data_IF_685871291440
#
_entry.id   IF_685871291440
#
_cell.length_a   1.000
_cell.length_b   1.000
_cell.length_c   1.000
_cell.angle_alpha   90.00
_cell.angle_beta   90.00
_cell.angle_gamma   90.00
#
_symmetry.space_group_name_H-M   'P 1'
#
loop_
_entity.id
_entity.type
_entity.pdbx_description
1 polymer ?
#
# COMPACT_ATOMS: atom_id res chain seq x y z
N UNK A 1 -2.90 -13.39 25.30
CA UNK A 1 -2.35 -13.51 26.53
C UNK A 1 -2.80 -15.57 27.11
N UNK A 2 -3.39 -15.62 26.59
CA UNK A 2 -3.84 -17.06 26.50
C UNK A 2 -3.05 -18.36 25.67
N UNK A 3 -2.84 -17.70 24.35
CA UNK A 3 -1.64 -18.63 23.79
C UNK A 3 -0.49 -18.53 23.82
N UNK A 4 0.12 -17.64 24.57
CA UNK A 4 1.51 -17.57 25.30
C UNK A 4 1.69 -18.10 26.13
N UNK A 5 0.81 -18.22 27.00
CA UNK A 5 1.19 -19.05 28.08
C UNK A 5 0.96 -20.62 27.73
N UNK A 6 0.20 -20.83 26.90
CA UNK A 6 0.01 -22.24 26.65
C UNK A 6 1.00 -22.80 25.67
N UNK A 7 1.72 -21.74 24.74
CA UNK A 7 3.00 -22.46 23.90
C UNK A 7 4.01 -22.62 24.84
N UNK A 8 4.48 -21.42 26.18
CA UNK A 8 5.39 -21.90 27.43
C UNK A 8 5.13 -23.49 27.79
N UNK A 9 4.28 -23.12 28.31
CA UNK A 9 3.74 -23.89 29.39
C UNK A 9 3.59 -25.49 28.91
N UNK A 10 2.55 -25.66 27.62
CA UNK A 10 2.23 -26.88 27.20
C UNK A 10 3.57 -27.53 26.02
N UNK A 11 3.85 -27.03 25.51
CA UNK A 11 4.88 -26.35 23.88
C UNK A 11 6.56 -27.15 24.24
N UNK A 12 6.16 -26.00 24.80
CA UNK A 12 8.28 -25.71 24.94
C UNK A 12 8.36 -26.26 26.37
N UNK A 13 7.76 -26.30 27.62
CA UNK A 13 8.27 -27.47 28.47
C UNK A 13 8.13 -28.80 28.25
N UNK A 14 6.99 -29.06 27.48
CA UNK A 14 7.08 -30.74 27.00
C UNK A 14 8.03 -31.23 26.29
N UNK A 15 9.02 -30.47 25.52
CA UNK A 15 9.91 -30.88 24.64
C UNK A 15 11.26 -30.27 24.98
N UNK A 16 11.40 -29.80 26.72
CA UNK A 16 12.43 -29.31 26.73
C UNK A 16 13.33 -27.74 26.29
N UNK A 17 12.46 -27.39 25.17
CA UNK A 17 12.73 -26.04 24.94
C UNK A 17 12.71 -24.78 25.83
N UNK A 18 13.83 -24.23 26.11
CA UNK A 18 13.96 -23.15 26.83
C UNK A 18 12.34 -21.94 25.91
N UNK A 19 11.67 -21.29 27.16
CA UNK A 19 10.75 -20.63 26.05
C UNK A 19 10.53 -19.06 27.35
N UNK A 20 10.29 -18.10 26.82
CA UNK A 20 9.91 -16.64 27.62
C UNK A 20 8.99 -15.90 27.09
N UNK A 21 8.34 -15.69 27.99
CA UNK A 21 7.08 -15.00 27.62
C UNK A 21 7.50 -13.09 27.73
N UNK A 22 7.60 -12.83 26.97
CA UNK A 22 7.33 -11.23 26.48
C UNK A 22 6.34 -9.90 26.57
N UNK A 23 6.26 -9.68 27.22
CA UNK A 23 5.08 -8.26 27.38
C UNK A 23 5.56 -7.06 26.64
N UNK A 24 4.48 -6.46 26.14
CA UNK A 24 4.74 -5.28 25.22
C UNK A 24 3.81 -4.32 24.63
N UNK A 25 4.32 -4.05 23.74
CA UNK A 25 3.40 -2.56 23.12
C UNK A 25 3.27 -3.34 21.47
N UNK A 26 1.72 -3.68 21.30
CA UNK A 26 1.40 -4.20 19.71
C UNK A 26 0.37 -3.08 19.21
N UNK A 27 1.02 -2.78 17.72
CA UNK A 27 0.19 -1.68 17.02
C UNK A 27 -0.99 -3.09 16.20
N UNK A 28 -2.16 -3.54 16.86
CA UNK A 28 -2.59 -4.41 16.79
C UNK A 28 -3.77 -3.64 15.87
N UNK A 29 -5.34 -4.47 15.94
CA UNK A 29 -6.48 -4.32 15.19
C UNK A 29 -7.04 -2.95 15.88
N UNK A 30 -6.51 -2.63 17.12
CA UNK A 30 -7.25 -1.74 17.80
C UNK A 30 -6.66 -0.09 18.11
N UNK A 31 -5.48 -0.36 17.27
CA UNK A 31 -4.40 1.03 17.24
C UNK A 31 -5.15 1.97 16.40
N UNK A 32 -5.07 3.18 17.17
CA UNK A 32 -5.51 3.94 16.46
C UNK A 32 -4.10 5.20 16.26
N UNK A 33 -3.67 5.46 15.56
CA UNK A 33 -2.75 6.37 15.09
C UNK A 33 -2.37 7.36 16.18
N UNK A 34 -1.09 7.61 16.62
CA UNK A 34 -1.03 8.64 17.77
C UNK A 34 -1.84 8.47 18.71
N UNK A 35 -2.46 7.64 19.31
CA UNK A 35 -2.28 7.02 20.88
C UNK A 35 -0.69 6.43 21.27
N UNK A 36 -0.67 7.19 22.43
CA UNK A 36 0.61 6.50 23.44
C UNK A 36 -0.47 5.15 24.08
N UNK A 37 0.96 4.24 24.20
CA UNK A 37 0.42 3.06 25.25
C UNK A 37 0.80 3.42 26.60
N UNK A 38 -0.57 3.69 27.04
CA UNK A 38 -0.29 3.87 28.74
C UNK A 38 0.68 2.11 29.85
N UNK A 39 -0.06 1.39 28.78
CA UNK A 39 0.37 -0.25 30.03
C UNK A 39 0.98 -1.16 28.40
N UNK A 40 1.51 -2.17 28.91
CA UNK A 40 1.67 -3.24 27.66
C UNK A 40 -0.06 -3.77 26.93
N UNK A 41 0.07 -4.28 25.92
CA UNK A 41 -1.12 -3.99 25.51
C UNK A 41 -1.27 -5.70 24.69
N UNK A 42 -0.13 -6.44 24.92
CA UNK A 42 -0.12 -7.62 24.05
C UNK A 42 1.31 -8.47 24.87
N UNK A 43 1.19 -9.76 24.33
CA UNK A 43 2.16 -10.65 24.66
C UNK A 43 2.60 -11.71 23.36
N UNK A 44 3.49 -12.10 23.41
CA UNK A 44 4.52 -13.03 22.85
C UNK A 44 5.62 -13.80 23.20
N UNK A 45 6.43 -14.76 22.69
CA UNK A 45 7.41 -16.06 23.28
C UNK A 45 8.80 -15.47 22.75
N UNK A 46 9.43 -15.44 23.41
CA UNK A 46 11.31 -16.14 22.78
C UNK A 46 11.44 -17.63 22.72
N UNK A 47 11.79 -18.24 22.32
CA UNK A 47 12.12 -19.72 22.21
C UNK A 47 13.53 -19.82 21.68
N UNK A 48 14.40 -20.56 22.68
CA UNK A 48 15.59 -20.99 22.65
C UNK A 48 15.93 -22.15 21.65
N UNK A 49 16.67 -21.96 20.28
CA UNK A 49 16.49 -23.28 19.70
C UNK A 49 18.47 -23.20 19.48
N UNK A 50 19.32 -24.31 19.77
CA UNK A 50 20.99 -24.29 19.04
C UNK A 50 21.50 -22.99 19.79
N UNK A 51 21.33 -22.89 20.83
CA UNK A 51 21.74 -21.56 21.19
C UNK A 51 21.20 -20.17 20.92
N UNK A 52 20.38 -20.20 20.27
CA UNK A 52 19.76 -18.83 19.64
C UNK A 52 18.31 -18.52 19.84
N UNK A 53 17.85 -17.20 19.91
CA UNK A 53 16.40 -17.20 20.44
C UNK A 53 16.30 -16.52 19.08
N UNK A 54 14.62 -16.90 18.93
CA UNK A 54 13.86 -16.80 18.23
C UNK A 54 12.05 -16.30 18.48
N UNK A 55 11.88 -15.37 17.92
CA UNK A 55 10.53 -14.68 18.04
C UNK A 55 9.05 -15.67 17.61
N UNK A 56 8.65 -15.53 18.28
CA UNK A 56 6.95 -16.74 18.11
C UNK A 56 5.85 -15.84 18.83
N UNK A 57 4.87 -15.50 17.74
CA UNK A 57 3.53 -14.60 18.40
C UNK A 57 2.27 -15.78 17.74
N UNK A 58 2.21 -16.61 18.94
CA UNK A 58 1.06 -17.71 18.52
C UNK A 58 -0.02 -17.63 18.95
N UNK A 59 -0.60 -15.70 19.00
CA UNK A 59 -1.62 -15.27 18.78
C UNK A 59 -1.95 -14.48 17.70
N UNK A 60 -1.11 -13.64 17.25
CA UNK A 60 -1.50 -13.40 15.61
C UNK A 60 -0.82 -14.77 14.90
N UNK A 61 -0.54 -15.71 15.22
CA UNK A 61 0.01 -17.11 14.22
C UNK A 61 -1.96 -17.64 13.92
N UNK A 62 -2.78 -17.41 14.79
CA UNK A 62 -4.04 -18.24 14.45
C UNK A 62 -4.69 -17.35 13.63
N UNK A 63 -4.41 -15.71 13.31
CA UNK A 63 -5.25 -15.86 12.12
C UNK A 63 -5.73 -14.11 12.84
N UNK A 64 -6.40 -13.70 11.87
CA UNK A 64 -7.27 -12.36 12.31
C UNK A 64 -8.16 -12.43 12.45
N UNK A 65 -9.02 -11.74 13.69
CA UNK A 65 -10.79 -11.42 13.82
C UNK A 65 -11.22 -10.64 12.43
N UNK A 66 -12.55 -10.78 11.84
CA UNK A 66 -13.09 -9.79 11.01
C UNK A 66 -14.64 -10.05 11.48
N UNK A 67 -14.68 -8.69 11.94
CA UNK A 67 -16.22 -8.46 11.87
C UNK A 67 -16.67 -9.55 13.02
N UNK A 68 -16.21 -9.42 13.97
CA UNK A 68 -16.21 -10.12 15.64
C UNK A 68 -16.66 -11.29 15.06
N UNK A 69 -15.91 -12.20 14.26
CA UNK A 69 -15.80 -13.44 13.73
C UNK A 69 -13.95 -14.16 13.46
N UNK A 70 -13.72 -15.18 14.45
CA UNK A 70 -12.08 -15.18 13.86
C UNK A 70 -12.01 -16.31 12.94
N UNK A 71 -12.12 -15.93 11.96
CA UNK A 71 -11.33 -16.96 11.08
C UNK A 71 -10.27 -17.28 11.60
N UNK A 72 -9.68 -18.42 11.96
CA UNK A 72 -9.00 -19.23 12.28
C UNK A 72 -7.87 -19.95 10.95
N UNK A 73 -7.01 -19.30 10.62
CA UNK A 73 -6.65 -19.38 8.68
C UNK A 73 -5.01 -18.50 9.62
N UNK A 74 -4.15 -19.98 10.21
CA UNK A 74 -2.84 -20.17 10.28
C UNK A 74 -1.75 -19.11 9.67
N UNK A 75 -1.14 -18.16 10.28
CA UNK A 75 -0.36 -17.21 9.77
C UNK A 75 1.09 -17.89 9.96
N UNK A 76 2.19 -18.50 9.32
CA UNK A 76 3.18 -18.82 9.49
C UNK A 76 4.49 -17.98 9.64
N UNK A 77 4.14 -16.89 9.27
CA UNK A 77 4.61 -15.42 9.24
C UNK A 77 5.21 -15.34 10.89
N UNK A 78 4.30 -15.65 11.98
CA UNK A 78 4.91 -15.21 13.18
C UNK A 78 5.39 -16.32 13.67
N UNK A 79 5.90 -17.19 13.21
CA UNK A 79 6.91 -18.35 13.76
C UNK A 79 7.85 -18.21 13.61
N UNK A 80 9.19 -17.88 14.26
CA UNK A 80 10.38 -17.68 14.55
C UNK A 80 10.43 -16.61 13.12
N UNK A 81 9.76 -15.88 13.75
CA UNK A 81 9.70 -14.03 13.02
C UNK A 81 11.09 -13.06 13.37
N UNK A 82 11.46 -12.84 12.41
CA UNK A 82 12.63 -11.80 12.04
C UNK A 82 12.26 -10.91 13.06
N UNK A 83 13.83 -10.41 14.17
CA UNK A 83 13.71 -9.22 15.04
C UNK A 83 12.95 -7.83 14.46
N UNK A 84 13.55 -7.51 13.20
CA UNK A 84 14.02 -6.46 11.68
C UNK A 84 12.54 -6.32 11.25
N UNK A 85 11.80 -7.43 11.56
CA UNK A 85 10.21 -7.37 10.97
C UNK A 85 9.19 -7.73 12.28
N UNK A 86 9.73 -7.69 13.20
CA UNK A 86 8.57 -8.00 14.26
C UNK A 86 8.45 -6.67 15.13
N UNK A 87 9.76 -5.53 15.05
CA UNK A 87 9.90 -4.71 15.61
C UNK A 87 8.77 -3.48 15.04
N UNK A 88 8.31 -3.65 13.52
CA UNK A 88 7.36 -2.65 13.32
C UNK A 88 6.42 -2.46 13.59
N UNK A 89 5.86 -3.75 14.52
CA UNK A 89 4.22 -4.36 15.25
C UNK A 89 4.04 -4.44 16.90
N UNK A 90 5.94 -4.88 17.18
CA UNK A 90 5.79 -5.38 18.61
C UNK A 90 6.91 -4.45 19.27
N UNK A 91 7.07 -4.02 20.20
CA UNK A 91 7.84 -3.40 20.97
C UNK A 91 7.71 -3.88 22.97
N UNK A 92 9.05 -4.70 22.66
CA UNK A 92 8.63 -5.54 24.02
C UNK A 92 9.20 -4.22 25.48
N UNK A 93 8.28 -4.70 26.50
CA UNK A 93 8.81 -3.46 27.94
C UNK A 93 10.60 -3.74 28.04
N UNK A 94 11.26 -4.91 27.67
CA UNK A 94 12.77 -5.43 28.10
C UNK A 94 13.14 -5.14 26.85
N UNK A 95 13.92 -4.06 26.30
CA UNK A 95 14.32 -3.78 25.03
C UNK A 95 15.11 -4.96 24.73
N UNK A 96 15.93 -6.29 25.71
CA UNK A 96 16.98 -7.03 25.41
C UNK A 96 15.97 -7.88 24.42
N UNK A 97 14.63 -8.16 24.31
CA UNK A 97 13.47 -8.69 23.96
C UNK A 97 13.67 -8.12 22.64
N UNK A 98 14.29 -7.15 22.20
CA UNK A 98 14.01 -6.99 20.37
C UNK A 98 14.68 -7.42 19.95
N UNK A 99 15.70 -8.25 20.02
CA UNK A 99 16.63 -9.50 19.68
C UNK A 99 17.61 -8.49 18.16
N UNK A 100 17.44 -6.87 18.39
CA UNK A 100 18.31 -6.01 16.96
C UNK A 100 19.78 -5.89 17.58
N UNK A 101 20.92 -5.49 16.85
CA UNK A 101 21.51 -5.13 17.26
C UNK A 101 21.74 -3.27 17.65
N UNK A 102 20.61 -2.74 17.17
CA UNK A 102 20.30 -1.28 17.66
C UNK A 102 18.78 -1.69 18.48
N UNK A 103 18.43 -1.82 19.42
CA UNK A 103 16.98 -1.29 20.08
C UNK A 103 17.10 -0.21 19.33
N UNK A 104 15.39 -0.20 19.64
CA UNK A 104 14.86 1.55 19.43
C UNK A 104 13.68 2.00 20.41
N UNK A 105 13.49 2.97 20.53
CA UNK A 105 12.97 2.96 21.63
C UNK A 105 11.20 3.78 20.95
N UNK A 106 10.37 3.83 22.28
CA UNK A 106 9.02 4.07 22.28
C UNK A 106 8.77 4.91 20.47
N UNK A 107 9.08 6.51 21.27
CA UNK A 107 9.08 7.23 19.94
C UNK A 107 9.42 6.45 18.42
N UNK A 108 10.46 6.20 18.29
CA UNK A 108 10.99 5.51 17.00
C UNK A 108 9.98 4.00 16.78
N UNK A 109 9.55 3.36 17.24
CA UNK A 109 8.53 2.20 17.11
C UNK A 109 7.27 2.92 16.67
N UNK A 110 6.79 4.56 17.04
CA UNK A 110 5.60 4.82 17.43
C UNK A 110 5.60 5.65 15.93
N UNK A 111 6.62 6.11 15.51
CA UNK A 111 7.56 6.86 14.15
C UNK A 111 7.00 5.76 12.86
N UNK A 112 7.28 4.26 12.90
CA UNK A 112 7.34 3.47 12.19
C UNK A 112 6.13 3.29 11.41
N UNK A 113 6.32 3.16 9.66
CA UNK A 113 5.04 2.53 9.14
C UNK A 113 4.22 1.39 9.95
N UNK A 114 3.53 0.81 9.28
CA UNK A 114 2.60 -0.48 10.00
C UNK A 114 2.59 -1.19 8.98
N UNK A 115 3.51 -2.21 8.32
CA UNK A 115 3.38 -3.50 7.32
C UNK A 115 2.57 -4.21 7.97
N UNK A 116 2.07 -5.27 7.22
CA UNK A 116 1.57 -6.58 6.85
C UNK A 116 2.49 -7.36 6.66
N UNK A 117 2.75 -8.94 7.05
CA UNK A 117 3.13 -10.01 6.71
C UNK A 117 3.37 -10.13 5.07
N UNK A 118 2.46 -9.78 4.30
CA UNK A 118 2.86 -9.25 2.62
C UNK A 118 3.97 -8.57 1.94
N UNK A 119 4.12 -7.41 3.09
CA UNK A 119 5.44 -6.08 2.84
C UNK A 119 6.74 -7.35 2.44
N UNK A 120 6.45 -8.51 3.49
CA UNK A 120 8.11 -9.03 3.67
C UNK A 120 8.15 -10.06 2.88
N UNK A 121 7.06 -11.09 2.74
CA UNK A 121 6.62 -12.47 1.82
C UNK A 121 7.34 -11.50 0.52
N UNK A 122 6.16 -10.81 0.08
CA UNK A 122 6.02 -10.22 -1.16
C UNK A 122 7.97 -9.73 -1.63
N UNK A 123 8.83 -9.31 -0.47
CA UNK A 123 9.99 -8.77 -1.04
C UNK A 123 9.61 -7.31 -1.16
N UNK A 124 8.80 -6.21 -0.96
CA UNK A 124 8.57 -4.94 -1.16
C UNK A 124 9.53 -3.90 -0.13
N UNK A 125 10.00 -3.45 -0.76
CA UNK A 125 10.84 -1.94 -0.54
C UNK A 125 10.85 -0.38 -0.77
N UNK A 126 10.62 -0.09 0.77
CA UNK A 126 10.45 1.22 1.03
C UNK A 126 11.52 2.39 0.18
N UNK A 127 11.40 2.93 -1.07
CA UNK A 127 12.29 3.67 -1.64
C UNK A 127 12.33 4.82 -0.88
N UNK A 128 11.36 5.32 -0.67
CA UNK A 128 11.65 6.37 0.29
C UNK A 128 12.07 6.82 1.50
N UNK A 129 13.36 7.86 1.41
CA UNK A 129 14.02 8.04 2.44
C UNK A 129 13.95 8.36 4.00
N UNK A 130 12.49 8.71 4.15
CA UNK A 130 12.05 8.74 5.46
C UNK A 130 11.38 7.42 5.78
N UNK A 131 11.81 6.74 6.87
CA UNK A 131 11.27 5.45 7.46
C UNK A 131 9.53 5.75 8.31
N UNK A 132 9.35 6.75 8.46
CA UNK A 132 8.58 7.30 8.74
C UNK A 132 6.73 6.90 8.43
N UNK A 133 6.26 6.17 9.24
CA UNK A 133 4.42 6.40 9.35
C UNK A 133 3.73 7.28 8.93
N UNK A 134 4.39 8.78 9.55
CA UNK A 134 3.90 9.46 9.44
C UNK A 134 3.97 10.44 8.27
N UNK A 135 3.35 10.65 7.04
CA UNK A 135 3.82 11.15 6.06
C UNK A 135 3.28 12.54 5.84
N UNK A 136 3.86 13.43 5.62
CA UNK A 136 3.68 15.13 6.01
C UNK A 136 3.37 15.24 4.32
N UNK A 137 2.29 16.10 3.93
CA UNK A 137 1.95 17.46 2.75
C UNK A 137 2.44 18.37 3.02
N UNK A 138 3.51 18.57 1.87
CA UNK A 138 4.22 19.66 2.00
C UNK A 138 3.05 21.04 1.58
N UNK A 139 3.62 22.28 2.05
CA UNK A 139 3.07 23.59 1.54
C UNK A 139 2.36 23.55 0.60
N UNK A 140 1.64 24.23 -0.75
CA UNK A 140 1.37 23.92 -2.11
C UNK A 140 1.26 22.87 -2.78
N UNK A 141 1.20 21.60 -1.88
CA UNK A 141 1.30 20.28 -2.86
C UNK A 141 0.08 19.74 -2.44
N UNK A 142 -0.44 19.18 -3.53
CA UNK A 142 -2.23 18.59 -3.40
C UNK A 142 -2.13 17.44 -3.27
N UNK A 143 -0.48 16.09 -3.11
CA UNK A 143 -1.15 15.28 -2.98
C UNK A 143 0.58 14.78 -2.42
N UNK A 144 0.64 13.55 -1.54
CA UNK A 144 2.20 12.92 -1.00
C UNK A 144 2.31 11.81 -1.87
N UNK A 145 3.60 11.63 -2.42
CA UNK A 145 4.04 10.24 -2.87
C UNK A 145 4.24 9.17 -1.90
N UNK A 146 4.48 8.52 -1.96
CA UNK A 146 5.37 7.24 -1.23
C UNK A 146 5.84 6.19 -2.46
N UNK A 147 7.03 6.30 -2.84
CA UNK A 147 7.73 5.23 -3.72
C UNK A 147 8.17 3.33 -3.20
N UNK A 148 7.82 2.73 -3.75
CA UNK A 148 8.19 1.16 -3.39
C UNK A 148 8.43 0.64 -4.57
N UNK A 149 9.86 -0.28 -4.22
CA UNK A 149 9.96 -1.16 -5.11
C UNK A 149 9.55 -2.80 -4.82
N UNK A 150 9.60 -3.57 -5.52
CA UNK A 150 9.05 -5.03 -5.37
C UNK A 150 9.18 -5.60 -6.46
N UNK A 151 9.39 -7.04 -6.47
CA UNK A 151 9.36 -8.12 -7.43
C UNK A 151 8.76 -7.92 -8.71
N UNK A 152 9.14 -8.06 -10.16
CA UNK A 152 8.31 -8.26 -11.19
C UNK A 152 7.07 -8.67 -11.43
N UNK A 153 7.11 -9.77 -10.70
CA UNK A 153 5.93 -10.77 -10.79
C UNK A 153 4.77 -9.98 -9.22
N UNK A 154 4.78 -9.09 -8.85
CA UNK A 154 4.20 -8.47 -7.74
C UNK A 154 3.54 -6.94 -8.54
N UNK A 155 1.99 -7.31 -8.36
CA UNK A 155 1.65 -5.80 -8.36
C UNK A 155 1.02 -5.35 -6.90
N UNK A 156 0.97 -4.00 -7.33
CA UNK A 156 0.07 -3.39 -6.13
C UNK A 156 -0.70 -2.53 -6.45
N UNK A 157 -1.50 -2.10 -5.51
CA UNK A 157 -2.72 -1.24 -5.11
C UNK A 157 -2.77 -0.39 -4.43
N UNK A 158 -3.36 0.73 -3.98
CA UNK A 158 -3.16 1.54 -3.26
C UNK A 158 -4.55 2.44 -2.45
N UNK A 159 -4.80 3.00 -1.66
CA UNK A 159 -5.77 3.14 -1.33
C UNK A 159 -6.05 4.09 -0.23
N UNK A 160 -6.21 5.81 -0.06
CA UNK A 160 -6.70 6.48 0.43
C UNK A 160 -7.73 6.43 1.26
N UNK A 161 -7.70 6.66 2.69
CA UNK A 161 -9.04 6.36 3.67
C UNK A 161 -9.27 7.75 4.77
N UNK A 162 -10.46 8.33 5.05
CA UNK A 162 -10.86 8.70 6.15
C UNK A 162 -11.75 8.44 6.75
N UNK A 163 -12.05 8.45 8.12
CA UNK A 163 -12.72 7.58 8.95
C UNK A 163 -13.01 6.59 7.82
N UNK A 164 -12.71 5.55 8.31
CA UNK A 164 -12.59 4.36 7.66
C UNK A 164 -13.20 4.04 5.61
N UNK A 165 -13.92 5.47 6.06
CA UNK A 165 -14.71 5.37 4.13
C UNK A 165 -13.26 5.75 3.03
N UNK A 166 -13.09 5.04 1.97
CA UNK A 166 -12.64 5.49 1.10
C UNK A 166 -12.55 7.14 0.14
N UNK A 167 -11.31 7.35 0.46
CA UNK A 167 -11.60 9.12 -0.62
C UNK A 167 -11.38 8.62 -2.48
N UNK A 168 -12.79 8.77 -2.85
CA UNK A 168 -12.85 8.42 -3.93
C UNK A 168 -12.28 9.76 -5.01
N UNK A 169 -11.13 8.68 -6.09
CA UNK A 169 -10.20 10.01 -6.85
C UNK A 169 -9.19 10.35 -6.20
N UNK A 170 -9.03 9.89 -4.79
CA UNK A 170 -7.80 10.51 -3.89
C UNK A 170 -6.46 9.30 -3.68
N UNK A 171 -6.48 8.59 -4.84
CA UNK A 171 -5.68 7.20 -5.09
C UNK A 171 -4.64 7.63 -6.52
N UNK A 172 -3.47 7.54 -6.54
CA UNK A 172 -3.43 7.23 -8.28
C UNK A 172 -2.02 5.70 -7.92
N UNK A 173 -1.84 4.53 -8.50
CA UNK A 173 -0.73 4.17 -8.71
C UNK A 173 -0.24 3.68 -9.89
N UNK A 174 1.15 4.04 -10.24
CA UNK A 174 1.71 3.73 -11.68
C UNK A 174 3.36 3.75 -11.42
N UNK A 175 3.31 2.88 -12.70
CA UNK A 175 5.03 2.42 -12.69
C UNK A 175 5.81 3.44 -13.24
N UNK A 176 7.47 4.02 -12.93
CA UNK A 176 8.40 4.77 -13.35
C UNK A 176 9.57 3.42 -13.23
N UNK A 177 9.39 3.58 -15.13
CA UNK A 177 9.76 2.70 -15.99
C UNK A 177 11.46 2.77 -15.96
N UNK A 178 11.82 4.22 -15.42
CA UNK A 178 13.21 5.22 -15.43
C UNK A 178 14.23 4.18 -14.37
N UNK A 179 13.22 4.58 -12.88
CA UNK A 179 13.74 3.80 -11.65
C UNK A 179 13.30 2.70 -11.48
N UNK A 180 12.57 1.87 -12.20
CA UNK A 180 11.95 0.25 -11.95
C UNK A 180 10.87 0.69 -10.51
N UNK A 181 10.07 1.57 -10.02
CA UNK A 181 9.31 1.70 -8.72
C UNK A 181 8.07 1.35 -8.98
N UNK A 182 7.39 1.60 -8.31
CA UNK A 182 5.76 2.00 -8.02
C UNK A 182 6.16 3.22 -7.37
N UNK A 183 5.20 4.02 -8.08
CA UNK A 183 4.55 5.18 -7.45
C UNK A 183 3.30 5.35 -6.42
N UNK A 184 2.99 5.48 -5.63
CA UNK A 184 1.86 5.44 -5.05
C UNK A 184 1.44 6.82 -4.38
N UNK A 185 0.43 7.53 -5.20
CA UNK A 185 0.10 9.02 -5.34
C UNK A 185 -0.79 8.91 -3.82
N UNK A 186 -1.12 9.77 -3.15
CA UNK A 186 -2.34 10.06 -2.30
C UNK A 186 -2.84 11.32 -1.90
N UNK A 187 -3.96 11.63 -2.57
CA UNK A 187 -4.65 13.21 -2.37
C UNK A 187 -5.56 13.17 -1.05
N UNK A 188 -5.94 13.88 -0.43
CA UNK A 188 -6.53 14.17 0.85
C UNK A 188 -7.43 14.81 -0.02
N UNK A 189 -8.93 14.99 0.77
CA UNK A 189 -10.09 15.79 0.15
C UNK A 189 -10.28 16.82 0.95
N UNK A 190 -10.02 16.21 2.04
CA UNK A 190 -10.09 17.39 3.25
C UNK A 190 -9.52 16.98 4.61
N UNK A 191 -9.28 18.14 5.17
CA UNK A 191 -7.72 18.15 6.81
C UNK A 191 -8.20 16.65 7.76
N UNK A 192 -7.31 16.74 8.16
CA UNK A 192 -7.40 15.57 9.20
C UNK A 192 -6.62 14.34 9.01
N UNK A 193 -6.75 13.69 9.67
CA UNK A 193 -6.02 12.01 9.20
C UNK A 193 -6.44 11.65 8.40
N UNK A 194 -5.77 10.96 8.03
CA UNK A 194 -6.22 9.76 6.84
C UNK A 194 -5.12 8.73 6.84
N UNK A 195 -5.50 7.69 6.63
CA UNK A 195 -4.63 6.15 6.33
C UNK A 195 -4.33 6.02 5.04
N UNK A 196 -3.21 6.35 4.61
CA UNK A 196 -2.35 5.45 2.80
C UNK A 196 -2.20 4.01 2.82
N UNK A 197 -2.91 3.22 2.72
CA UNK A 197 -2.78 2.19 2.36
C UNK A 197 -2.03 1.53 0.99
N UNK A 198 -1.60 0.56 1.07
CA UNK A 198 -0.39 0.03 -0.06
C UNK A 198 -1.14 -1.58 0.28
N UNK A 199 -1.39 -2.22 -1.26
CA UNK A 199 -1.54 -3.50 -1.05
C UNK A 199 -0.68 -3.87 -2.24
N UNK A 200 -0.75 -5.47 -2.10
CA UNK A 200 0.59 -6.19 -3.10
C UNK A 200 -0.34 -7.64 -2.87
N UNK A 201 -0.07 -8.32 -4.13
CA UNK A 201 -0.75 -9.03 -4.64
C UNK A 201 0.61 -9.85 -5.89
N UNK A 202 0.74 -11.39 -5.76
CA UNK A 202 1.68 -11.97 -6.93
C UNK A 202 0.77 -12.16 -8.22
N UNK A 203 0.91 -11.98 -9.72
CA UNK A 203 0.33 -12.05 -10.88
C UNK A 203 0.10 -13.30 -11.15
N UNK A 204 -0.87 -13.36 -11.87
CA UNK A 204 -1.81 -14.95 -11.56
C UNK A 204 -2.05 -15.22 -10.31
N UNK A 205 -1.89 -14.50 -9.40
CA UNK A 205 -2.27 -15.43 -8.06
C UNK A 205 -3.65 -15.28 -7.68
N UNK A 206 -4.52 -16.08 -7.37
CA UNK A 206 -6.19 -15.82 -7.11
C UNK A 206 -6.79 -15.31 -5.80
N UNK A 207 -7.41 -14.84 -5.76
CA UNK A 207 -8.09 -14.05 -4.60
C UNK A 207 -7.95 -12.18 -4.84
N UNK A 208 -8.25 -11.93 -3.69
CA UNK A 208 -7.30 -9.97 -3.72
C UNK A 208 -6.14 -9.78 -3.21
N UNK A 209 -5.90 -8.44 -3.46
CA UNK A 209 -5.09 -7.78 -2.96
C UNK A 209 -4.77 -7.93 -1.36
N UNK A 210 -3.52 -8.14 -0.65
CA UNK A 210 -3.67 -8.32 0.81
C UNK A 210 -2.48 -6.75 1.15
N UNK A 211 -3.53 -6.45 2.01
CA UNK A 211 -2.96 -5.16 2.84
C UNK A 211 -1.05 -5.25 2.87
N UNK A 212 -0.49 -4.56 2.57
CA UNK A 212 1.28 -4.94 2.83
C UNK A 212 1.65 -3.74 3.64
N UNK A 213 1.43 -2.19 3.29
CA UNK A 213 1.44 -1.52 4.55
C UNK A 213 0.52 -0.27 4.76
N UNK A 214 0.95 0.33 5.73
CA UNK A 214 -0.04 1.30 5.74
C UNK A 214 0.64 3.07 6.65
N UNK A 215 0.55 3.49 5.94
CA UNK A 215 0.94 5.02 6.43
C UNK A 215 -0.15 6.39 7.20
N UNK A 216 0.39 7.18 7.86
CA UNK A 216 -0.90 8.22 8.15
C UNK A 216 0.28 9.34 7.58
N UNK A 217 -1.42 10.21 7.34
CA UNK A 217 -1.27 11.08 6.43
C UNK A 217 -2.19 12.39 7.44
N UNK A 218 -1.54 13.30 8.20
CA UNK A 218 -2.15 14.54 8.72
C UNK A 218 -2.65 15.83 7.64
N UNK A 219 -3.54 15.44 7.13
CA UNK A 219 -3.53 16.93 6.00
C UNK A 219 -3.90 17.81 6.64
N UNK A 220 -3.22 19.39 6.13
CA UNK A 220 -3.93 20.73 7.00
C UNK A 220 -5.05 20.42 6.05
N UNK A 221 -6.14 21.76 7.28
CA UNK A 221 -7.55 22.05 7.02
C UNK A 221 -7.83 22.63 5.82
N UNK A 222 -6.63 23.68 5.42
CA UNK A 222 -6.35 23.92 3.84
C UNK A 222 -5.80 23.63 2.99
N UNK A 223 -6.15 22.52 2.00
CA UNK A 223 -5.91 22.26 0.95
C UNK A 223 -6.14 22.95 -0.15
N UNK A 224 -5.20 22.40 -1.21
CA UNK A 224 -5.73 22.55 -2.55
C UNK A 224 -6.23 21.17 -3.39
N UNK A 225 -7.43 20.82 -3.14
CA UNK A 225 -7.98 19.52 -3.54
C UNK A 225 -7.26 19.33 -4.89
N UNK A 226 -7.16 17.99 -4.83
CA UNK A 226 -6.70 17.05 -6.45
C UNK A 226 -8.04 15.52 -6.19
N UNK A 227 -8.08 15.42 -7.71
CA UNK A 227 -8.92 14.43 -8.12
C UNK A 227 -7.84 13.77 -9.20
N UNK A 228 -7.62 12.91 -9.06
CA UNK A 228 -6.67 11.61 -9.93
C UNK A 228 -7.73 11.22 -10.58
N UNK A 229 -7.21 10.69 -11.92
CA UNK A 229 -7.60 10.31 -13.33
C UNK A 229 -8.46 8.82 -12.53
N UNK A 230 -9.41 8.33 -13.43
CA UNK A 230 -9.68 6.48 -12.84
C UNK A 230 -9.32 5.89 -13.72
N UNK A 231 -7.99 5.07 -12.69
CA UNK A 231 -7.26 3.85 -13.88
C UNK A 231 -8.33 2.28 -13.54
N UNK A 232 -7.58 1.72 -14.66
CA UNK A 232 -8.59 0.44 -14.29
C UNK A 232 -7.53 -1.09 -14.02
N UNK A 233 -7.75 -2.31 -13.82
CA UNK A 233 -6.52 -3.40 -13.50
C UNK A 233 -5.45 -3.45 -14.51
N UNK A 234 -6.20 -3.11 -15.82
CA UNK A 234 -4.99 -3.26 -17.03
C UNK A 234 -4.11 -2.43 -17.29
N UNK A 235 -4.61 -0.99 -16.37
CA UNK A 235 -3.08 0.41 -16.35
C UNK A 235 -2.09 -0.51 -15.43
N UNK A 236 -2.41 -1.08 -14.24
CA UNK A 236 -1.38 -1.69 -13.11
C UNK A 236 -1.00 -3.45 -13.80
N UNK A 237 -1.79 -3.76 -14.38
CA UNK A 237 -1.07 -5.13 -15.22
C UNK A 237 -0.04 -4.89 -16.69
N UNK A 238 -0.26 -3.30 -16.89
CA UNK A 238 0.73 -3.22 -18.18
C UNK A 238 2.27 -2.51 -17.58
N UNK A 239 1.93 -1.65 -16.76
CA UNK A 239 3.19 -1.07 -15.90
C UNK A 239 2.99 0.36 -16.38
N UNK A 240 1.71 0.76 -16.66
CA UNK A 240 1.01 1.77 -17.29
C UNK A 240 1.47 3.50 -16.32
N UNK A 241 1.89 4.65 -16.98
CA UNK A 241 2.16 5.79 -16.57
C UNK A 241 1.57 6.60 -16.73
N UNK A 242 0.70 7.72 -16.08
CA UNK A 242 0.54 8.99 -16.50
C UNK A 242 1.44 9.97 -16.32
N UNK A 243 1.98 11.17 -17.37
CA UNK A 243 2.89 11.97 -17.08
C UNK A 243 1.97 13.24 -16.82
N UNK A 244 0.84 13.26 -17.81
CA UNK A 244 -0.08 14.52 -17.79
C UNK A 244 -1.39 14.41 -18.51
N UNK A 245 -2.12 15.13 -18.37
CA UNK A 245 -2.77 15.65 -16.92
C UNK A 245 -2.78 14.40 -15.68
N UNK A 246 -2.17 15.08 -14.73
CA UNK A 246 -2.45 13.79 -13.30
C UNK A 246 -4.07 14.48 -12.40
N UNK A 247 -4.82 15.89 -13.02
CA UNK A 247 -5.87 15.95 -12.64
C UNK A 247 -7.03 15.24 -13.67
N UNK A 248 -7.75 14.52 -12.66
CA UNK A 248 -8.39 13.96 -13.60
C UNK A 248 -9.61 14.09 -13.71
N UNK A 249 -10.25 15.69 -13.12
CA UNK A 249 -11.30 16.48 -13.89
C UNK A 249 -10.79 17.69 -14.66
N UNK A 250 -10.69 17.39 -16.06
CA UNK A 250 -10.66 18.77 -16.82
C UNK A 250 -11.53 19.56 -17.42
N UNK A 251 -11.15 20.63 -17.77
CA UNK A 251 -12.28 21.83 -18.04
C UNK A 251 -12.80 21.98 -19.16
N UNK A 252 -14.22 21.90 -19.85
CA UNK A 252 -14.30 22.07 -20.80
C UNK A 252 -14.40 23.16 -21.84
N UNK A 253 -14.06 22.44 -23.03
CA UNK A 253 -13.41 23.61 -23.98
C UNK A 253 -12.19 24.03 -23.92
N UNK A 254 -11.15 23.47 -22.82
CA UNK A 254 -9.71 23.67 -22.51
C UNK A 254 -8.91 23.15 -23.56
N UNK A 255 -7.59 23.51 -23.90
CA UNK A 255 -6.86 22.70 -24.67
C UNK A 255 -5.83 21.90 -23.83
N UNK A 256 -5.55 20.38 -23.38
CA UNK A 256 -5.29 20.06 -22.84
C UNK A 256 -3.88 18.44 -23.69
N UNK A 257 -2.82 18.46 -23.18
CA UNK A 257 -1.86 17.48 -23.63
C UNK A 257 -2.08 16.00 -22.92
N UNK A 258 -2.80 15.09 -23.25
CA UNK A 258 -2.79 13.54 -23.08
C UNK A 258 -1.18 12.97 -23.33
N UNK A 259 -1.06 12.60 -22.02
CA UNK A 259 0.40 11.95 -22.65
C UNK A 259 0.79 10.99 -21.59
N UNK A 260 0.80 9.72 -22.05
CA UNK A 260 0.78 8.36 -20.83
C UNK A 260 1.86 7.52 -21.64
N UNK A 261 2.47 6.70 -20.52
CA UNK A 261 3.23 5.41 -21.62
C UNK A 261 2.17 4.22 -21.17
N UNK A 262 2.44 3.44 -22.01
CA UNK A 262 1.25 2.53 -21.81
C UNK A 262 1.78 0.71 -23.13
N UNK A 263 2.79 0.31 -22.25
CA UNK A 263 3.68 -0.16 -22.46
C UNK A 263 2.89 -1.76 -23.69
N UNK A 264 3.50 -1.77 -24.66
CA UNK A 264 3.04 -3.03 -25.35
C UNK A 264 1.65 -3.27 -25.95
N UNK A 265 0.64 -1.84 -25.90
CA UNK A 265 -0.46 -1.98 -26.58
C UNK A 265 0.07 -1.98 -28.38
N UNK A 266 -0.83 -2.58 -29.24
CA UNK A 266 -0.92 -2.66 -30.36
C UNK A 266 -1.89 -1.30 -30.74
N UNK A 267 -2.76 -0.98 -30.41
CA UNK A 267 -3.51 0.19 -30.28
C UNK A 267 -3.72 0.57 -29.39
N UNK A 268 -4.03 2.22 -29.34
CA UNK A 268 -4.72 2.96 -28.31
C UNK A 268 -5.38 3.97 -29.03
N UNK A 269 -6.42 4.27 -28.32
CA UNK A 269 -7.69 4.99 -29.36
C UNK A 269 -7.65 6.53 -27.56
N UNK A 270 -8.30 7.55 -28.43
CA UNK A 270 -9.02 8.41 -27.28
C UNK A 270 -10.20 8.60 -27.74
N UNK A 271 -10.97 8.34 -26.85
CA UNK A 271 -12.53 8.45 -26.60
C UNK A 271 -12.83 9.95 -25.90
N UNK A 272 -13.63 10.81 -27.34
CA UNK A 272 -13.95 12.04 -26.51
C UNK A 272 -15.23 12.11 -26.68
N UNK A 273 -16.41 12.00 -25.45
CA UNK A 273 -17.50 11.67 -24.98
C UNK A 273 -17.82 10.39 -26.12
N UNK A 274 -18.82 9.62 -25.92
CA UNK A 274 -19.44 8.22 -26.22
C UNK A 274 -19.12 8.30 -27.66
N UNK A 275 -18.75 9.27 -28.35
CA UNK A 275 -19.05 9.30 -29.90
C UNK A 275 -17.83 9.55 -30.95
N UNK A 276 -16.80 10.07 -29.90
CA UNK A 276 -15.63 10.88 -31.09
C UNK A 276 -14.78 10.19 -31.52
N UNK A 277 -14.38 9.43 -32.08
CA UNK A 277 -12.84 8.41 -32.34
C UNK A 277 -12.10 9.23 -32.64
N UNK A 278 -10.94 9.73 -32.24
CA UNK A 278 -9.75 10.02 -32.58
C UNK A 278 -9.09 9.04 -33.15
N UNK A 279 -8.50 9.23 -34.15
CA UNK A 279 -7.00 8.52 -35.05
C UNK A 279 -6.21 7.94 -34.03
N UNK A 280 -5.14 6.84 -34.53
CA UNK A 280 -4.27 6.43 -33.82
C UNK A 280 -3.16 7.37 -33.64
N UNK A 281 -2.90 8.63 -34.28
CA UNK A 281 -2.11 9.72 -34.18
C UNK A 281 -1.55 10.16 -32.90
N UNK A 282 -0.38 10.05 -32.62
CA UNK A 282 0.39 10.43 -31.18
C UNK A 282 0.10 9.57 -30.63
N UNK A 283 0.21 7.95 -30.96
CA UNK A 283 0.98 6.92 -30.28
C UNK A 283 1.92 6.35 -30.91
N UNK A 284 3.37 5.99 -29.92
CA UNK A 284 4.87 5.58 -30.40
C UNK A 284 5.08 5.02 -29.43
N UNK A 285 6.30 3.85 -29.93
CA UNK A 285 7.32 3.50 -28.89
C UNK A 285 6.73 3.51 -27.40
N UNK A 286 5.14 2.55 -27.75
CA UNK A 286 4.71 2.67 -26.21
C UNK A 286 4.17 4.23 -25.52
N UNK A 287 4.37 5.10 -26.01
CA UNK A 287 4.09 6.63 -25.64
C UNK A 287 2.81 7.10 -26.22
N UNK A 288 1.66 7.15 -25.59
CA UNK A 288 0.84 8.19 -25.96
C UNK A 288 0.97 10.01 -25.80
N UNK A 289 0.86 10.58 -26.51
CA UNK A 289 0.97 12.28 -26.93
C UNK A 289 0.20 12.80 -27.74
N UNK A 290 -1.05 13.65 -27.18
CA UNK A 290 -1.58 14.02 -27.82
C UNK A 290 -2.46 15.42 -27.44
N UNK A 291 -2.53 16.19 -28.09
CA UNK A 291 -3.37 17.66 -27.88
C UNK A 291 -5.11 17.55 -28.03
N UNK A 292 -5.46 17.41 -27.17
CA UNK A 292 -7.27 17.53 -27.33
C UNK A 292 -7.89 18.62 -27.09
N UNK A 293 -9.06 18.94 -27.69
CA UNK A 293 -10.12 20.05 -26.54
C UNK A 293 -10.67 19.16 -26.10
N UNK A 294 -10.60 19.76 -24.65
CA UNK A 294 -11.74 19.28 -23.82
C UNK A 294 -12.86 18.73 -24.18
N UNK A 295 -13.50 17.75 -24.36
CA UNK A 295 -15.30 17.74 -24.98
C UNK A 295 -16.26 18.11 -23.51
N UNK A 296 -17.36 17.18 -23.67
CA UNK A 296 -18.51 18.20 -22.28
C UNK A 296 -18.85 16.98 -21.44
N UNK A 297 -18.37 15.59 -21.56
CA UNK A 297 -18.48 14.67 -20.84
C UNK A 297 -17.25 14.22 -20.07
N UNK A 298 -16.75 13.42 -20.91
CA UNK A 298 -15.45 12.46 -20.60
C UNK A 298 -14.35 12.41 -21.44
N UNK A 299 -13.53 12.17 -21.31
CA UNK A 299 -11.93 11.40 -22.05
C UNK A 299 -11.47 10.29 -21.36
N UNK A 300 -11.53 9.12 -21.98
CA UNK A 300 -11.04 7.90 -22.13
C UNK A 300 -9.87 7.52 -22.96
N UNK A 301 -9.29 7.00 -22.37
CA UNK A 301 -8.19 5.78 -23.00
C UNK A 301 -8.35 4.80 -22.94
N UNK A 302 -8.56 3.82 -24.46
CA UNK A 302 -8.77 2.52 -24.56
C UNK A 302 -7.72 1.87 -25.08
N UNK A 303 -7.73 0.82 -24.97
CA UNK A 303 -6.45 -0.07 -25.47
C UNK A 303 -6.97 -1.55 -26.12
N UNK A 304 -5.56 -1.89 -26.92
CA UNK A 304 -6.45 -3.24 -27.50
C UNK A 304 -4.70 -4.00 -27.28
N UNK A 305 -4.59 -5.08 -26.81
CA UNK A 305 -3.48 -5.67 -26.81
C UNK A 305 -3.21 -7.05 -27.70
N UNK A 306 -1.80 -7.23 -27.90
CA UNK A 306 -2.34 -8.44 -29.12
C UNK A 306 -3.11 -8.58 -29.67
N UNK A 307 -3.98 -9.82 -30.40
CA UNK A 307 -4.70 -9.97 -31.35
C UNK A 307 -6.20 -9.61 -30.60
N UNK A 308 -6.65 -9.51 -29.52
CA UNK A 308 -8.09 -9.16 -28.97
C UNK A 308 -8.40 -8.52 -29.66
N UNK A 309 -10.26 -8.53 -29.87
CA UNK A 309 -11.42 -8.00 -30.63
C UNK A 309 -11.51 -6.78 -30.08
N UNK A 310 -11.76 -6.81 -28.60
CA UNK A 310 -12.45 -5.66 -27.84
C UNK A 310 -11.58 -4.86 -26.98
N UNK A 311 -11.67 -3.43 -26.82
CA UNK A 311 -11.13 -2.85 -26.49
C UNK A 311 -11.05 -2.58 -24.94
N UNK A 312 -10.18 -2.50 -24.30
CA UNK A 312 -10.40 -2.07 -22.85
C UNK A 312 -10.42 -1.03 -22.17
N UNK A 313 -10.83 -0.41 -21.58
CA UNK A 313 -10.76 1.09 -20.97
C UNK A 313 -9.86 1.14 -19.78
N UNK A 314 -8.97 2.14 -20.02
CA UNK A 314 -7.22 2.28 -19.50
C UNK A 314 -7.32 3.29 -18.33
N UNK A 315 -7.69 4.21 -18.84
CA UNK A 315 -7.72 5.72 -17.85
C UNK A 315 -9.19 6.06 -18.06
N UNK A 316 -9.74 6.81 -17.39
CA UNK A 316 -10.97 8.13 -17.63
C UNK A 316 -10.78 9.07 -17.09
N UNK A 317 -11.01 10.55 -17.74
CA UNK A 317 -10.97 11.68 -17.08
C UNK A 317 -12.84 12.16 -17.13
N UNK A 318 -12.64 12.79 -16.11
CA UNK A 318 -14.13 13.68 -15.86
C UNK A 318 -14.33 14.73 -16.27
N UNK A 319 -15.45 15.38 -16.90
CA UNK A 319 -15.29 16.84 -17.51
C UNK A 319 -15.99 17.69 -16.48
N UNK A 320 -15.42 19.02 -16.42
CA UNK A 320 -16.44 20.06 -15.49
C UNK A 320 -16.46 21.67 -16.52
#
# INVERSE_FOLDING_TARGET
MRYCVTCKETLCNGIGLKCVKISGYAKGYSYQTKKTFDRTNHAWNAIEIGRFWYLVDPTWGEGYLQEKQSKKKLIPYYFLVRPEHLVYTHLPEDSKWQLLPQPINMQQFLDLPEPWPAYFELKLELVTKTPTGNVHLKENHSFVKIVLRCPADVHLLCSIKQKEQKVIGGDLIQYDHVKNVWECLFAPKLGGLHELMIYAKKLGAKGSFEGAIRFTLNAPIELKPCIFPITYNSFVEKNCRIYAPLEGVLKSGSRVTIHCRIPGAKRVRLILDDKTWLSEDGYADGILKREITVPKKEVTINVQYGNESNYTTLVKYTVK
#
